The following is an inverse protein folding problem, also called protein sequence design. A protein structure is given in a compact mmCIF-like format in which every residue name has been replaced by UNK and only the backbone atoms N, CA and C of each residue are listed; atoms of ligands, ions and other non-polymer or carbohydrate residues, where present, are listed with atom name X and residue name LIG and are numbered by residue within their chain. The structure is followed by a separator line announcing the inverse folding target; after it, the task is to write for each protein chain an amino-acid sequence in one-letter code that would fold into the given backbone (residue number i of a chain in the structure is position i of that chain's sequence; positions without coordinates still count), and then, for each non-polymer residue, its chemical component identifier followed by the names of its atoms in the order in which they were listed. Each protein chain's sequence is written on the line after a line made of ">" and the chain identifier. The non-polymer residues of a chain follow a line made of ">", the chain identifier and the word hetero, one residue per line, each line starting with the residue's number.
data_IF_905257578337
#
_entry.id   IF_905257578337
#
_cell.length_a   1.000
_cell.length_b   1.000
_cell.length_c   1.000
_cell.angle_alpha   90.00
_cell.angle_beta   90.00
_cell.angle_gamma   90.00
#
_symmetry.space_group_name_H-M   'P 1'
#
loop_
_entity.id
_entity.type
_entity.pdbx_description
1 polymer ?
#
# COMPACT_ATOMS: atom_id res chain seq x y z
N UNK A 1 1.58 -10.66 2.66
CA UNK A 1 1.18 -9.25 2.48
C UNK A 1 -0.46 -9.65 2.95
N UNK A 2 -1.01 -10.84 2.26
CA UNK A 2 -2.53 -10.50 2.34
C UNK A 2 -3.27 -10.83 3.44
N UNK A 3 -2.49 -11.72 4.40
CA UNK A 3 -2.69 -11.89 5.63
C UNK A 3 -2.68 -10.68 6.80
N UNK A 4 -1.31 -9.71 6.36
CA UNK A 4 -1.13 -8.85 7.47
C UNK A 4 -2.20 -7.82 7.09
N UNK A 5 -2.79 -7.51 5.59
CA UNK A 5 -3.73 -6.61 5.53
C UNK A 5 -5.08 -6.93 5.62
N UNK A 6 -5.33 -8.36 5.84
CA UNK A 6 -6.99 -8.75 6.60
C UNK A 6 -6.40 -8.77 7.62
N UNK A 7 -5.67 -8.95 8.81
CA UNK A 7 -5.28 -8.46 10.19
C UNK A 7 -5.51 -7.37 10.96
N UNK A 8 -4.75 -6.70 9.81
CA UNK A 8 -4.31 -5.35 10.68
C UNK A 8 -5.42 -4.01 10.14
N UNK A 9 -6.09 -4.38 9.04
CA UNK A 9 -7.24 -3.08 8.06
C UNK A 9 -8.66 -3.70 7.90
N UNK A 10 -9.38 -2.70 7.71
CA UNK A 10 -10.77 -3.51 7.72
C UNK A 10 -10.81 -2.98 6.17
N UNK A 11 -12.22 -2.74 5.28
CA UNK A 11 -12.78 -2.64 3.99
C UNK A 11 -12.66 -1.03 4.33
N UNK A 12 -12.53 0.14 3.59
CA UNK A 12 -12.52 1.54 3.89
C UNK A 12 -11.49 2.46 4.40
N UNK A 13 -10.47 1.43 4.95
CA UNK A 13 -9.30 1.88 5.71
C UNK A 13 -8.26 2.49 4.55
N UNK A 14 -7.12 3.07 5.00
CA UNK A 14 -5.93 3.59 4.45
C UNK A 14 -4.93 2.71 4.49
N UNK A 15 -4.04 2.79 3.47
CA UNK A 15 -3.25 1.59 3.81
C UNK A 15 -1.74 2.64 3.31
N UNK A 16 -0.65 3.07 3.66
CA UNK A 16 0.30 4.10 2.95
C UNK A 16 1.38 2.92 2.13
N UNK A 17 1.24 3.39 1.26
CA UNK A 17 2.30 2.68 0.41
C UNK A 17 3.55 3.75 -0.03
N UNK A 18 4.50 3.32 -0.14
CA UNK A 18 6.13 4.00 -0.03
C UNK A 18 6.53 3.45 -1.71
N UNK A 19 6.23 4.37 -2.89
CA UNK A 19 6.97 3.80 -4.29
C UNK A 19 8.55 4.63 -4.23
N UNK A 20 8.80 4.14 -4.93
CA UNK A 20 8.84 2.88 -6.04
C UNK A 20 8.72 1.11 -5.62
N UNK A 21 7.25 0.76 -5.82
CA UNK A 21 7.45 -0.71 -5.09
C UNK A 21 6.64 -1.54 -6.06
N UNK A 22 6.60 -2.80 -5.87
CA UNK A 22 6.61 -4.14 -6.59
C UNK A 22 4.48 -3.52 -6.88
N UNK A 23 4.26 -3.77 -8.34
CA UNK A 23 3.05 -3.24 -8.47
C UNK A 23 1.67 -4.18 -8.33
N UNK A 24 2.30 -5.24 -7.80
CA UNK A 24 1.30 -6.33 -7.21
C UNK A 24 0.70 -5.65 -5.66
N UNK A 25 1.37 -4.88 -5.16
CA UNK A 25 1.27 -4.21 -4.01
C UNK A 25 0.05 -3.48 -3.72
N UNK A 26 0.14 -2.40 -5.11
CA UNK A 26 -0.99 -1.99 -5.40
C UNK A 26 -2.65 -2.84 -5.31
N UNK A 27 -2.13 -3.64 -6.02
CA UNK A 27 -3.49 -4.42 -6.80
C UNK A 27 -4.32 -5.17 -5.40
N UNK A 28 -3.35 -6.02 -4.44
CA UNK A 28 -3.78 -6.34 -3.22
C UNK A 28 -4.65 -5.50 -2.36
N UNK A 29 -3.83 -4.28 -2.26
CA UNK A 29 -4.69 -3.03 -1.59
C UNK A 29 -6.22 -3.00 -2.24
N UNK A 30 -5.88 -2.10 -3.47
CA UNK A 30 -7.75 -2.11 -3.90
C UNK A 30 -8.17 -3.48 -4.14
N UNK A 31 -7.71 -4.60 -4.34
CA UNK A 31 -9.21 -5.58 -4.56
C UNK A 31 -9.43 -6.16 -3.13
N UNK A 32 -8.66 -5.31 -2.42
CA UNK A 32 -9.67 -5.70 -0.74
C UNK A 32 -10.12 -4.57 0.24
N UNK A 33 -10.64 -3.52 -1.16
CA UNK A 33 -11.62 -2.17 -0.82
C UNK A 33 -10.70 -1.58 0.46
N UNK A 34 -9.43 -1.46 0.35
CA UNK A 34 -8.60 -0.24 1.52
C UNK A 34 -8.12 0.81 0.18
N UNK A 35 -8.14 1.59 0.60
CA UNK A 35 -7.60 3.26 0.37
C UNK A 35 -6.15 2.99 0.15
N UNK A 36 -5.24 3.33 -0.98
CA UNK A 36 -3.91 3.70 -1.22
C UNK A 36 -3.56 4.98 -0.84
N UNK A 37 -2.47 4.86 0.33
CA UNK A 37 -2.03 6.74 0.40
C UNK A 37 -0.43 6.62 0.19
N UNK A 38 -0.55 7.34 -0.98
CA UNK A 38 1.23 7.31 -1.79
C UNK A 38 2.17 8.41 -0.87
N UNK A 39 2.94 7.47 -0.27
CA UNK A 39 4.45 8.35 0.10
C UNK A 39 5.73 8.21 -0.84
N UNK A 40 5.90 8.62 -1.68
CA UNK A 40 6.60 8.55 -2.45
C UNK A 40 8.71 8.93 -2.25
N UNK A 41 9.14 8.14 -2.36
CA UNK A 41 10.67 7.85 -1.99
C UNK A 41 11.14 8.83 -3.12
N UNK A 42 11.80 9.73 -2.30
CA UNK A 42 12.48 10.80 -3.01
C UNK A 42 13.95 10.51 -3.42
N UNK A 43 14.55 10.35 -4.71
CA UNK A 43 16.05 9.96 -5.13
C UNK A 43 17.05 11.36 -3.93
N UNK A 44 17.71 11.47 -3.25
CA UNK A 44 18.20 11.85 -2.65
C UNK A 44 19.78 11.73 -3.08
N UNK A 45 20.68 12.77 -3.52
CA UNK A 45 21.93 12.44 -4.51
C UNK A 45 23.18 12.27 -3.57
N UNK A 46 23.35 12.69 -2.08
CA UNK A 46 24.16 12.74 -1.04
C UNK A 46 25.03 11.32 -0.73
#
# INVERSE_FOLDING_TARGET
>A
MQIALKVLTKSGDGVIAQPPVYDPFYEIIKNKDRKIIMNHLLYDEE
#
